data_IF_701190483292
#
_entry.id   IF_701190483292
#
_cell.length_a   1.000
_cell.length_b   1.000
_cell.length_c   1.000
_cell.angle_alpha   90.00
_cell.angle_beta   90.00
_cell.angle_gamma   90.00
#
_symmetry.space_group_name_H-M   'P 1'
#
loop_
_entity.id
_entity.type
_entity.pdbx_description
1 polymer ?
#
# COMPACT_ATOMS: atom_id res chain seq x y z
N UNK A 1 2.52 -24.40 6.07
CA UNK A 1 1.53 -22.66 6.20
C UNK A 1 3.07 -21.99 6.30
N UNK A 2 2.42 -20.60 6.00
CA UNK A 2 3.78 -19.85 5.87
C UNK A 2 3.25 -18.21 7.02
N UNK A 3 4.11 -18.11 7.79
CA UNK A 3 4.28 -17.26 9.22
C UNK A 3 3.71 -15.88 8.27
N UNK A 4 2.78 -14.89 8.28
CA UNK A 4 2.90 -13.70 7.58
C UNK A 4 2.81 -12.82 8.72
N UNK A 5 3.87 -11.75 8.25
CA UNK A 5 3.91 -10.72 9.35
C UNK A 5 3.48 -9.30 8.39
N UNK A 6 3.00 -8.39 9.11
CA UNK A 6 2.70 -7.15 8.33
C UNK A 6 3.40 -6.26 10.14
N UNK A 7 4.56 -5.80 9.07
CA UNK A 7 5.33 -4.58 10.26
C UNK A 7 4.81 -2.94 9.99
N UNK A 8 3.69 -2.69 10.70
CA UNK A 8 2.90 -1.48 10.60
C UNK A 8 3.99 -0.64 11.56
N UNK A 9 3.61 0.93 11.59
CA UNK A 9 4.21 2.06 12.18
C UNK A 9 3.22 1.86 13.60
N UNK A 10 2.29 1.11 13.74
CA UNK A 10 1.88 1.65 15.42
C UNK A 10 1.43 0.04 15.56
N UNK A 11 1.23 -1.20 14.91
CA UNK A 11 1.21 -2.18 15.32
C UNK A 11 2.07 -3.46 14.19
N UNK A 12 2.80 -4.15 14.75
CA UNK A 12 2.91 -5.30 14.13
C UNK A 12 1.98 -6.49 13.80
N UNK A 13 0.85 -6.63 12.91
CA UNK A 13 0.21 -7.57 12.49
C UNK A 13 0.86 -8.80 11.96
N UNK A 14 0.32 -10.37 12.58
CA UNK A 14 0.61 -12.05 12.18
C UNK A 14 -0.30 -12.84 12.07
N UNK A 15 -0.63 -13.71 11.20
CA UNK A 15 -0.96 -14.52 11.01
C UNK A 15 -0.31 -15.91 10.31
N UNK A 16 -0.92 -16.78 10.28
CA UNK A 16 -1.20 -17.72 9.64
C UNK A 16 -1.72 -17.92 8.32
N UNK A 17 -0.98 -18.18 7.29
CA UNK A 17 -1.34 -18.58 5.88
C UNK A 17 -1.26 -20.25 5.71
N UNK A 18 -2.30 -20.54 4.61
CA UNK A 18 -2.34 -21.96 4.54
C UNK A 18 -1.71 -21.77 2.79
N UNK A 19 -2.08 -22.86 2.35
CA UNK A 19 -1.90 -23.01 1.02
C UNK A 19 -2.96 -22.76 0.02
N UNK A 20 -3.94 -22.52 0.75
CA UNK A 20 -5.29 -22.07 -0.41
C UNK A 20 -5.17 -20.45 0.00
N UNK A 21 -4.35 -20.00 0.73
CA UNK A 21 -4.27 -18.34 0.66
C UNK A 21 -5.11 -18.17 1.87
N UNK A 22 -5.12 -18.98 3.36
CA UNK A 22 -6.23 -18.42 4.19
C UNK A 22 -5.76 -18.12 5.35
N UNK A 23 -6.00 -16.76 5.50
CA UNK A 23 -5.29 -16.67 7.25
C UNK A 23 -6.31 -17.18 8.18
N UNK A 24 -5.30 -17.71 9.17
CA UNK A 24 -5.41 -17.98 10.84
C UNK A 24 -4.47 -17.50 11.81
N UNK A 25 -5.58 -17.87 12.72
CA UNK A 25 -4.55 -17.38 14.13
C UNK A 25 -3.47 -15.89 13.64
N UNK A 26 -4.90 -15.09 13.51
CA UNK A 26 -4.09 -13.64 13.39
C UNK A 26 -4.24 -13.08 14.80
N UNK A 27 -3.09 -11.98 14.97
CA UNK A 27 -2.92 -11.49 16.24
C UNK A 27 -1.97 -10.16 16.02
N UNK A 28 -2.06 -9.31 16.75
CA UNK A 28 -1.27 -7.93 16.52
C UNK A 28 -0.37 -7.59 17.91
N UNK A 29 0.65 -6.88 17.84
CA UNK A 29 0.82 -6.31 18.92
C UNK A 29 1.60 -4.85 18.64
N UNK A 30 1.72 -4.21 19.77
CA UNK A 30 2.04 -2.64 19.11
C UNK A 30 3.32 -2.39 18.45
N UNK A 31 3.56 -1.81 17.73
CA UNK A 31 5.44 -1.64 17.03
C UNK A 31 6.13 -1.23 18.12
N UNK A 32 7.12 -1.71 18.47
CA UNK A 32 8.26 -1.03 19.79
C UNK A 32 8.84 0.02 19.27
N UNK A 33 9.40 1.18 19.79
CA UNK A 33 9.47 2.02 19.79
C UNK A 33 11.58 1.83 20.08
N UNK A 34 11.94 1.11 20.06
CA UNK A 34 13.27 0.68 20.04
C UNK A 34 13.81 -0.15 18.95
N UNK A 35 15.00 -0.51 18.36
CA UNK A 35 15.35 -1.67 17.62
C UNK A 35 15.62 -2.51 18.36
N UNK A 36 15.89 -2.96 19.48
CA UNK A 36 16.33 -3.96 20.36
C UNK A 36 14.27 -5.01 20.51
N UNK A 37 13.86 -3.96 20.87
CA UNK A 37 12.84 -4.55 21.63
C UNK A 37 11.65 -4.80 20.28
N UNK A 38 12.15 -4.32 18.97
CA UNK A 38 11.52 -4.65 17.73
C UNK A 38 12.00 -6.45 17.32
N UNK A 39 13.59 -6.49 17.69
CA UNK A 39 13.96 -7.85 17.26
C UNK A 39 13.49 -9.12 18.49
N UNK A 40 13.60 -8.50 19.62
CA UNK A 40 12.83 -9.37 20.40
C UNK A 40 11.11 -9.36 20.22
N UNK A 41 10.86 -8.71 20.06
CA UNK A 41 9.10 -9.38 19.28
C UNK A 41 9.18 -9.76 18.21
N UNK A 42 9.97 -9.72 16.92
CA UNK A 42 9.99 -10.76 16.20
C UNK A 42 10.32 -12.27 16.18
N UNK A 43 11.59 -11.86 17.28
CA UNK A 43 11.63 -13.18 17.84
C UNK A 43 10.91 -14.10 18.56
N UNK A 44 10.28 -13.20 19.21
CA UNK A 44 9.02 -13.77 20.05
C UNK A 44 7.59 -14.39 19.01
N UNK A 45 7.87 -14.03 18.30
CA UNK A 45 6.21 -14.48 17.35
C UNK A 45 6.87 -15.16 16.08
N UNK A 46 8.14 -15.62 16.18
CA UNK A 46 8.57 -16.56 15.10
C UNK A 46 8.88 -17.81 16.04
N UNK A 47 9.07 -17.57 16.86
CA UNK A 47 9.39 -18.73 18.32
C UNK A 47 8.15 -19.23 18.65
N UNK A 48 7.48 -18.85 18.72
CA UNK A 48 5.80 -19.13 18.75
C UNK A 48 5.05 -20.12 18.27
N UNK A 49 5.42 -19.86 16.95
CA UNK A 49 4.93 -20.13 15.48
C UNK A 49 6.18 -21.39 14.81
N UNK A 50 6.95 -21.42 15.28
CA UNK A 50 8.45 -22.18 14.15
C UNK A 50 8.32 -23.47 14.08
N UNK A 51 7.46 -24.36 14.77
CA UNK A 51 7.13 -25.98 15.00
C UNK A 51 6.32 -26.10 13.83
N UNK A 52 5.55 -25.04 13.13
CA UNK A 52 3.90 -25.82 12.47
C UNK A 52 4.54 -24.73 10.84
N UNK A 53 5.66 -23.92 11.13
CA UNK A 53 5.11 -23.24 9.79
C UNK A 53 6.46 -23.76 8.61
N UNK A 54 6.91 -23.59 7.60
CA UNK A 54 7.75 -23.95 6.49
C UNK A 54 8.39 -22.66 6.23
N UNK A 55 8.18 -21.31 6.45
CA UNK A 55 8.61 -19.83 5.94
C UNK A 55 8.24 -18.91 7.03
N UNK A 56 8.86 -17.53 6.52
CA UNK A 56 8.25 -16.64 6.61
C UNK A 56 8.14 -15.39 5.83
N UNK A 57 7.14 -15.08 5.71
CA UNK A 57 6.29 -14.10 4.57
C UNK A 57 6.81 -12.49 5.38
N UNK A 58 7.19 -11.29 5.20
CA UNK A 58 7.39 -10.42 5.72
C UNK A 58 6.93 -8.91 4.39
N UNK A 59 5.94 -8.22 5.14
CA UNK A 59 5.24 -6.57 4.57
C UNK A 59 6.32 -5.95 5.64
N UNK A 60 6.53 -5.11 4.70
CA UNK A 60 7.46 -3.31 5.34
C UNK A 60 7.50 -2.76 4.85
N UNK A 61 7.08 -1.46 6.01
CA UNK A 61 7.05 -0.09 5.03
C UNK A 61 8.25 0.63 4.70
N UNK A 62 8.30 1.42 3.77
CA UNK A 62 9.86 2.18 3.45
C UNK A 62 10.38 1.35 2.22
N UNK A 63 11.61 1.78 2.33
CA UNK A 63 12.37 1.42 0.86
C UNK A 63 12.87 -0.11 1.15
N UNK A 64 12.80 -1.16 0.31
CA UNK A 64 12.41 -2.56 0.67
C UNK A 64 13.87 -3.28 -0.55
N UNK A 65 14.97 -3.84 -0.66
CA UNK A 65 15.40 -4.33 -1.35
C UNK A 65 15.09 -5.79 -0.97
N UNK A 66 13.40 -6.36 -1.75
CA UNK A 66 12.95 -7.71 -1.69
C UNK A 66 13.54 -9.16 -1.67
N UNK A 67 14.95 -8.87 -3.00
CA UNK A 67 15.22 -9.77 -3.45
C UNK A 67 16.61 -10.08 -2.50
N UNK A 68 16.92 -9.51 -0.89
CA UNK A 68 18.28 -9.80 -0.28
C UNK A 68 17.16 -9.35 0.99
N UNK A 69 15.81 -8.91 1.02
CA UNK A 69 15.26 -9.33 2.55
C UNK A 69 16.02 -8.17 3.35
N UNK A 70 16.42 -6.66 2.43
CA UNK A 70 17.02 -5.96 3.04
C UNK A 70 16.10 -4.43 3.78
N UNK A 71 16.37 -3.95 4.44
CA UNK A 71 15.65 -2.69 4.48
C UNK A 71 16.69 -1.60 4.79
N UNK A 72 16.55 -0.89 3.47
CA UNK A 72 17.11 0.85 3.65
C UNK A 72 16.46 1.59 4.37
N UNK A 73 15.76 2.14 4.56
CA UNK A 73 14.63 3.20 5.24
C UNK A 73 13.26 2.61 5.57
N UNK A 74 12.89 2.17 6.76
CA UNK A 74 11.50 1.64 7.58
C UNK A 74 10.67 2.91 7.42
N UNK A 75 10.62 3.93 6.36
CA UNK A 75 9.46 4.93 6.19
C UNK A 75 9.42 5.45 7.39
N UNK A 76 7.88 5.38 8.44
CA UNK A 76 7.48 5.48 9.69
C UNK A 76 8.67 4.71 10.60
N UNK A 77 8.98 3.96 10.43
CA UNK A 77 9.78 3.33 12.19
C UNK A 77 11.55 3.80 11.68
N UNK A 78 11.34 5.12 12.66
CA UNK A 78 13.10 5.61 12.08
C UNK A 78 14.22 4.72 12.48
N UNK A 79 14.43 3.57 13.09
CA UNK A 79 15.26 2.74 13.77
C UNK A 79 15.16 1.84 12.94
N UNK A 80 14.59 1.02 12.27
CA UNK A 80 14.55 0.42 10.50
C UNK A 80 15.25 0.80 9.79
N UNK A 81 16.35 1.35 9.47
CA UNK A 81 17.48 1.75 9.28
C UNK A 81 18.46 1.21 8.38
N UNK A 82 18.85 0.76 7.08
CA UNK A 82 20.11 -0.28 7.08
C UNK A 82 20.36 -1.92 7.54
N UNK A 83 18.52 -2.44 7.82
CA UNK A 83 18.64 -3.78 8.67
C UNK A 83 18.58 -4.71 7.57
N UNK A 84 19.11 -6.28 7.48
CA UNK A 84 19.19 -7.09 7.26
C UNK A 84 17.79 -8.22 7.47
N UNK A 85 17.09 -7.50 7.71
CA UNK A 85 15.92 -8.34 8.31
C UNK A 85 15.63 -9.78 7.84
N UNK A 86 15.80 -10.00 6.58
CA UNK A 86 15.68 -11.31 5.86
C UNK A 86 17.06 -12.27 6.24
N UNK A 87 17.81 -12.06 6.26
CA UNK A 87 19.11 -12.87 6.37
C UNK A 87 19.12 -13.18 8.06
N UNK A 88 18.96 -12.09 8.77
CA UNK A 88 18.90 -12.38 10.49
C UNK A 88 18.08 -13.15 10.94
N UNK A 89 16.52 -13.45 10.27
CA UNK A 89 15.81 -14.24 10.48
C UNK A 89 15.93 -15.32 10.18
N UNK A 90 16.47 -15.10 9.08
CA UNK A 90 16.78 -17.23 8.21
C UNK A 90 17.77 -17.60 9.00
N UNK A 91 19.02 -16.78 9.86
CA UNK A 91 20.00 -17.82 10.27
C UNK A 91 19.50 -17.73 11.69
N UNK A 92 18.65 -16.84 12.47
CA UNK A 92 18.35 -17.47 13.81
C UNK A 92 17.33 -18.28 13.94
N UNK A 93 16.14 -18.66 12.80
CA UNK A 93 15.55 -19.52 12.51
C UNK A 93 15.83 -21.18 11.92
N UNK A 94 16.64 -20.86 11.36
CA UNK A 94 16.87 -21.64 9.71
C UNK A 94 16.02 -21.99 9.32
N UNK A 95 15.03 -21.04 8.64
CA UNK A 95 13.47 -20.86 7.96
C UNK A 95 13.75 -20.10 6.96
N UNK A 96 13.36 -20.39 5.75
CA UNK A 96 13.35 -19.50 4.54
C UNK A 96 12.28 -18.45 4.73
N UNK A 97 13.06 -16.86 4.79
CA UNK A 97 12.37 -15.53 4.97
C UNK A 97 12.58 -15.00 3.49
N UNK A 98 10.88 -14.14 3.17
CA UNK A 98 10.81 -13.14 2.17
C UNK A 98 10.64 -11.78 2.97
N UNK A 99 10.81 -10.74 2.29
CA UNK A 99 10.70 -9.12 2.53
C UNK A 99 10.37 -8.73 1.31
N UNK A 100 8.86 -7.64 1.65
CA UNK A 100 8.61 -7.18 0.34
C UNK A 100 7.46 -5.92 1.10
N UNK A 101 7.61 -4.55 0.12
CA UNK A 101 6.96 -3.45 0.67
C UNK A 101 5.31 -3.38 0.49
N UNK A 102 5.06 -3.24 1.91
CA UNK A 102 3.63 -3.21 2.38
C UNK A 102 2.81 -2.76 0.98
N UNK A 103 3.16 -1.95 0.01
CA UNK A 103 2.32 -1.49 -0.90
C UNK A 103 2.13 -2.63 -2.17
N UNK A 104 3.33 -2.92 -2.56
CA UNK A 104 3.33 -4.00 -3.25
C UNK A 104 3.08 -5.67 -3.01
N UNK A 105 3.19 -5.85 -1.57
CA UNK A 105 2.17 -6.70 -0.93
C UNK A 105 0.64 -6.49 -1.16
N UNK A 106 -0.12 -5.56 -1.23
CA UNK A 106 -1.56 -4.85 -1.03
C UNK A 106 -2.09 -5.53 -2.73
N UNK A 107 -1.11 -4.92 -3.31
CA UNK A 107 -0.89 -5.03 -4.79
C UNK A 107 -1.13 -6.30 -5.27
N UNK A 108 0.13 -7.23 -5.05
CA UNK A 108 0.45 -8.29 -5.49
C UNK A 108 -1.12 -9.23 -4.71
N UNK A 109 -1.61 -9.40 -3.64
CA UNK A 109 -2.93 -9.84 -2.93
C UNK A 109 -4.29 -9.58 -3.89
N UNK A 110 -4.06 -8.40 -4.40
CA UNK A 110 -5.23 -7.90 -5.32
C UNK A 110 -5.27 -8.89 -6.68
N UNK A 111 -3.59 -8.24 -6.97
CA UNK A 111 -3.82 -9.08 -8.38
C UNK A 111 -3.60 -10.58 -8.79
N UNK A 112 -3.85 -10.86 -8.04
CA UNK A 112 -3.92 -12.67 -7.35
C UNK A 112 -4.95 -13.36 -6.69
N UNK A 113 -5.34 -12.67 -6.11
CA UNK A 113 -6.88 -12.88 -5.40
C UNK A 113 -7.84 -12.04 -5.62
N UNK A 114 -7.82 -10.65 -5.93
CA UNK A 114 -8.67 -9.73 -5.11
C UNK A 114 -8.91 -9.36 -6.77
N UNK A 115 -9.17 -7.83 -6.54
CA UNK A 115 -9.86 -7.08 -7.21
C UNK A 115 -9.40 -6.32 -8.25
N UNK A 116 -7.71 -6.73 -8.90
CA UNK A 116 -6.83 -6.52 -9.83
C UNK A 116 -6.58 -7.72 -10.44
N UNK A 117 -7.42 -8.62 -10.32
CA UNK A 117 -7.05 -10.32 -11.21
C UNK A 117 -7.28 -9.83 -12.77
N UNK A 118 -6.82 -10.36 -13.44
CA UNK A 118 -6.79 -10.58 -14.81
C UNK A 118 -6.55 -8.79 -15.60
N UNK A 119 -5.92 -7.94 -15.03
CA UNK A 119 -5.91 -6.41 -15.71
C UNK A 119 -4.13 -6.90 -16.36
N UNK A 120 -4.43 -6.12 -17.38
CA UNK A 120 -2.75 -5.93 -17.72
C UNK A 120 -2.05 -4.80 -16.84
N UNK A 121 -2.71 -3.97 -16.60
CA UNK A 121 -2.26 -3.11 -15.70
C UNK A 121 -2.96 -2.55 -14.45
N UNK A 122 -2.61 -2.59 -13.43
CA UNK A 122 -3.71 -2.07 -12.00
C UNK A 122 -2.92 -1.72 -11.04
N UNK A 123 -3.27 -0.76 -10.01
CA UNK A 123 -2.39 -0.30 -9.15
C UNK A 123 -3.15 0.03 -7.40
N UNK A 124 -2.03 -0.37 -6.21
CA UNK A 124 -2.60 -0.51 -5.73
C UNK A 124 -2.35 0.84 -4.87
N UNK A 125 -3.28 1.92 -4.06
CA UNK A 125 -2.80 2.75 -3.27
C UNK A 125 -3.44 2.57 -1.47
N UNK A 126 -2.25 2.53 -0.81
CA UNK A 126 -2.81 2.67 0.52
C UNK A 126 -2.23 3.16 1.38
N UNK A 127 -3.79 4.09 1.64
CA UNK A 127 -3.51 5.39 2.57
C UNK A 127 -3.61 4.54 4.23
N UNK A 128 -2.63 5.29 5.08
CA UNK A 128 -1.86 4.85 5.84
C UNK A 128 -1.48 6.39 6.81
N UNK A 129 -0.55 6.50 7.60
CA UNK A 129 0.15 7.43 8.01
C UNK A 129 1.14 7.82 6.69
N UNK A 130 1.55 7.20 5.80
CA UNK A 130 2.06 8.10 4.26
C UNK A 130 0.89 7.60 3.34
N UNK A 131 0.93 7.43 1.86
CA UNK A 131 0.77 6.70 0.47
C UNK A 131 1.60 6.12 0.18
N UNK A 132 1.05 4.59 0.44
CA UNK A 132 1.92 3.75 -0.63
C UNK A 132 1.18 3.59 -1.84
N UNK A 133 2.14 3.22 -3.06
CA UNK A 133 2.13 2.99 -4.07
C UNK A 133 2.81 1.34 -4.62
N UNK A 134 1.83 -0.23 -5.00
CA UNK A 134 1.70 -1.05 -5.58
C UNK A 134 1.30 -1.13 -6.83
N UNK A 135 2.40 -0.91 -7.70
CA UNK A 135 2.29 -1.55 -9.20
C UNK A 135 2.28 -3.11 -9.95
N UNK A 136 0.93 -3.53 -10.07
CA UNK A 136 0.75 -4.31 -11.06
C UNK A 136 0.44 -4.44 -12.46
N UNK A 137 0.85 -6.19 -13.21
CA UNK A 137 0.37 -6.89 -14.58
C UNK A 137 0.05 -7.95 -14.40
N UNK A 138 -1.00 -8.25 -15.09
CA UNK A 138 -1.11 -9.61 -14.01
C UNK A 138 -1.05 -10.11 -12.85
N UNK A 139 -0.55 -11.06 -12.95
CA UNK A 139 -0.35 -11.70 -11.50
C UNK A 139 1.04 -11.30 -10.78
N UNK A 140 1.91 -10.04 -11.46
CA UNK A 140 3.03 -9.70 -11.07
C UNK A 140 3.10 -8.07 -10.56
N UNK A 141 4.14 -8.15 -9.75
CA UNK A 141 4.81 -6.64 -9.57
C UNK A 141 5.17 -6.07 -11.18
N UNK A 142 4.73 -4.88 -11.07
CA UNK A 142 5.71 -3.85 -11.81
C UNK A 142 7.16 -3.95 -11.57
N UNK A 143 8.51 -4.04 -12.38
CA UNK A 143 9.44 -3.67 -11.82
C UNK A 143 9.87 -2.58 -12.62
N UNK A 144 11.13 -1.97 -12.25
CA UNK A 144 11.54 -0.57 -13.24
C UNK A 144 12.13 -1.11 -14.46
N UNK A 145 11.76 -2.64 -14.80
CA UNK A 145 12.70 -2.95 -16.09
C UNK A 145 11.27 -3.46 -17.04
N UNK A 146 10.41 -3.80 -16.01
CA UNK A 146 9.07 -4.19 -16.99
C UNK A 146 8.07 -2.65 -17.21
N UNK A 147 8.37 -1.48 -16.04
CA UNK A 147 7.35 -0.70 -16.01
C UNK A 147 6.76 -0.12 -17.48
N UNK A 148 8.28 0.42 -18.35
CA UNK A 148 8.70 1.01 -19.67
C UNK A 148 7.44 0.76 -21.03
N UNK A 149 6.88 -0.65 -21.11
CA UNK A 149 5.93 -1.41 -21.80
C UNK A 149 4.40 -0.31 -21.07
N UNK A 150 3.96 -0.51 -19.97
CA UNK A 150 2.87 0.04 -19.52
C UNK A 150 2.62 1.76 -19.54
N UNK A 151 3.85 2.48 -20.06
CA UNK A 151 3.92 3.76 -20.18
C UNK A 151 3.07 4.36 -20.91
N UNK A 152 2.10 5.28 -20.98
CA UNK A 152 1.54 5.69 -22.25
C UNK A 152 2.29 6.48 -22.92
N UNK A 153 2.26 6.01 -24.65
CA UNK A 153 2.93 6.64 -25.26
C UNK A 153 2.55 7.93 -25.45
N UNK A 154 3.88 8.82 -25.01
CA UNK A 154 3.91 10.12 -25.65
C UNK A 154 3.11 10.64 -27.22
N UNK A 155 2.31 11.58 -27.23
CA UNK A 155 2.24 11.79 -28.61
C UNK A 155 2.72 11.78 -29.46
N UNK A 156 3.13 11.91 -30.85
CA UNK A 156 3.88 11.46 -31.79
C UNK A 156 4.90 13.30 -32.22
N UNK A 157 3.81 14.46 -31.44
CA UNK A 157 3.93 16.25 -31.47
C UNK A 157 5.09 16.54 -30.20
N UNK A 158 5.20 15.59 -29.25
CA UNK A 158 5.94 15.57 -27.87
C UNK A 158 7.39 14.95 -27.77
N UNK A 159 7.89 14.22 -28.40
CA UNK A 159 8.89 13.51 -28.87
C UNK A 159 10.37 14.50 -29.19
N UNK A 160 10.42 15.63 -28.66
CA UNK A 160 11.77 16.36 -28.53
C UNK A 160 12.98 14.76 -27.75
N UNK A 161 13.61 14.92 -28.65
CA UNK A 161 14.81 13.67 -27.99
C UNK A 161 15.84 14.30 -27.05
N UNK A 162 15.07 14.13 -25.69
CA UNK A 162 16.28 14.18 -24.72
C UNK A 162 15.95 12.80 -23.84
N UNK A 163 17.23 12.22 -23.91
CA UNK A 163 17.72 10.80 -23.54
C UNK A 163 18.22 10.77 -22.18
N UNK A 164 17.35 11.58 -21.03
CA UNK A 164 17.64 11.40 -19.86
C UNK A 164 17.11 9.79 -19.37
N UNK A 165 17.74 9.30 -18.65
CA UNK A 165 18.30 7.99 -18.41
C UNK A 165 16.86 8.40 -16.92
N UNK A 166 15.78 7.56 -17.53
CA UNK A 166 14.71 7.79 -16.38
C UNK A 166 14.98 6.81 -15.05
N UNK A 167 15.12 7.50 -13.81
CA UNK A 167 15.08 6.75 -13.36
C UNK A 167 13.60 6.75 -12.07
N UNK A 168 13.44 5.52 -11.59
CA UNK A 168 12.29 4.69 -11.53
C UNK A 168 11.64 5.35 -10.14
N UNK A 169 12.74 5.07 -8.80
CA UNK A 169 12.49 5.42 -7.72
C UNK A 169 12.59 6.47 -7.28
N UNK A 170 13.18 7.62 -8.12
CA UNK A 170 13.36 8.94 -7.92
C UNK A 170 11.56 9.71 -8.37
N UNK A 171 11.25 8.97 -9.42
CA UNK A 171 9.73 9.16 -10.34
C UNK A 171 8.84 8.88 -8.96
N UNK A 172 8.71 7.38 -8.71
CA UNK A 172 8.00 7.21 -7.95
C UNK A 172 7.55 8.16 -6.34
N UNK A 173 8.50 8.00 -6.00
CA UNK A 173 9.09 9.10 -4.94
C UNK A 173 8.48 10.58 -5.26
N UNK A 174 8.62 11.08 -6.20
CA UNK A 174 7.74 11.95 -6.60
C UNK A 174 6.06 11.63 -6.73
N UNK A 175 5.84 11.19 -7.65
CA UNK A 175 4.38 11.22 -7.50
C UNK A 175 3.67 10.76 -6.59
N UNK A 176 4.53 9.67 -5.12
CA UNK A 176 4.07 9.60 -3.57
C UNK A 176 3.64 10.96 -3.20
N UNK A 177 4.65 11.62 -3.19
CA UNK A 177 5.54 13.11 -2.92
C UNK A 177 4.28 14.60 -3.01
N UNK A 178 3.94 14.33 -4.47
CA UNK A 178 2.67 15.52 -4.90
C UNK A 178 1.25 15.31 -3.74
N UNK A 179 1.10 14.00 -3.18
CA UNK A 179 0.37 14.12 -2.13
C UNK A 179 0.43 13.71 -0.21
N UNK A 180 1.85 14.18 -0.37
CA UNK A 180 2.28 13.83 0.87
C UNK A 180 1.97 14.06 1.81
N UNK A 181 1.82 15.08 2.67
CA UNK A 181 0.91 14.96 3.98
C UNK A 181 -0.69 15.20 3.71
N UNK A 182 -0.86 15.42 2.96
CA UNK A 182 -2.59 16.22 2.53
C UNK A 182 -3.36 14.30 2.30
N UNK A 183 -2.40 12.88 1.77
CA UNK A 183 -2.88 12.16 1.17
C UNK A 183 -2.83 10.90 2.47
N UNK A 184 -2.00 11.69 3.61
CA UNK A 184 -2.35 10.73 5.05
C UNK A 184 -3.99 10.35 5.60
N UNK A 185 -4.21 9.36 5.57
CA UNK A 185 -5.50 9.22 6.52
C UNK A 185 -5.28 9.43 7.89
N UNK A 186 -4.22 9.06 8.23
CA UNK A 186 -3.85 8.74 9.77
C UNK A 186 -3.91 10.78 10.07
N UNK A 187 -3.01 11.43 9.24
CA UNK A 187 -3.35 13.72 9.27
C UNK A 187 -4.98 13.82 8.94
N UNK A 188 -5.69 13.21 8.13
CA UNK A 188 -6.80 13.20 7.83
C UNK A 188 -8.29 12.83 9.02
N UNK A 189 -7.51 11.70 9.77
CA UNK A 189 -8.50 11.69 11.08
C UNK A 189 -8.33 12.35 11.73
N UNK A 190 -6.91 13.16 11.92
CA UNK A 190 -6.71 14.07 13.21
C UNK A 190 -6.92 15.13 13.37
N UNK A 191 -7.18 15.55 11.99
CA UNK A 191 -7.71 16.94 12.05
C UNK A 191 -8.83 16.84 12.15
N UNK A 192 -9.89 15.69 11.39
CA UNK A 192 -11.24 15.64 11.17
C UNK A 192 -11.69 15.65 12.50
N UNK A 193 -10.72 15.04 13.44
CA UNK A 193 -11.10 14.69 15.05
C UNK A 193 -11.47 16.03 16.12
N UNK A 194 -10.17 17.04 15.48
CA UNK A 194 -10.13 18.15 16.14
C UNK A 194 -11.09 18.83 15.41
N UNK A 195 -11.92 19.37 14.40
CA UNK A 195 -13.06 19.61 13.75
C UNK A 195 -13.85 18.87 14.88
N UNK A 196 -14.03 18.25 14.76
CA UNK A 196 -15.33 17.35 15.66
C UNK A 196 -15.00 17.76 17.35
N UNK A 197 -14.42 18.02 18.10
CA UNK A 197 -13.65 18.39 19.21
C UNK A 197 -14.05 16.61 19.88
N UNK A 198 -12.91 16.19 19.50
CA UNK A 198 -12.69 14.66 20.06
C UNK A 198 -11.75 14.94 20.87
N UNK A 199 -11.50 13.27 21.89
CA UNK A 199 -10.34 13.78 22.91
C UNK A 199 -9.54 12.83 22.00
N UNK A 200 -9.31 11.78 21.42
CA UNK A 200 -8.95 11.23 20.77
C UNK A 200 -9.18 10.94 18.97
N UNK A 201 -8.10 10.42 17.93
CA UNK A 201 -8.28 10.30 17.07
C UNK A 201 -9.59 9.09 17.05
N UNK A 202 -10.39 9.48 16.19
CA UNK A 202 -11.78 8.61 15.82
C UNK A 202 -12.06 8.06 14.89
N UNK A 203 -11.60 7.44 13.62
CA UNK A 203 -12.00 7.37 12.35
C UNK A 203 -13.41 6.81 11.72
N UNK A 204 -13.96 5.80 12.84
CA UNK A 204 -15.51 5.92 12.75
C UNK A 204 -16.27 6.97 13.00
N UNK A 205 -16.29 7.61 14.46
CA UNK A 205 -16.86 8.81 14.92
C UNK A 205 -16.60 9.91 13.25
N UNK A 206 -15.36 9.86 12.71
CA UNK A 206 -15.20 11.10 12.02
C UNK A 206 -16.02 10.81 10.46
N UNK A 207 -16.49 9.33 10.08
CA UNK A 207 -16.66 9.14 8.77
C UNK A 207 -18.61 9.09 9.20
N UNK A 208 -19.03 8.65 10.26
CA UNK A 208 -20.30 8.78 10.64
C UNK A 208 -20.92 10.74 10.83
N UNK A 209 -19.80 11.15 11.11
CA UNK A 209 -20.12 12.47 11.05
C UNK A 209 -20.32 13.07 9.50
N UNK A 210 -19.09 12.79 8.83
CA UNK A 210 -19.48 12.94 7.24
C UNK A 210 -20.50 12.50 6.96
N UNK A 211 -21.01 11.27 7.03
CA UNK A 211 -22.27 10.59 6.34
C UNK A 211 -23.66 11.40 7.01
N UNK A 212 -23.40 12.15 8.13
CA UNK A 212 -24.66 12.49 9.07
C UNK A 212 -24.51 14.02 8.72
N UNK A 213 -23.50 14.15 7.63
CA UNK A 213 -23.38 15.96 7.02
C UNK A 213 -23.52 17.14 8.27
N UNK A 214 -22.63 16.60 9.47
CA UNK A 214 -22.61 17.35 10.60
C UNK A 214 -21.94 18.66 10.65
N UNK A 215 -21.25 19.04 9.99
CA UNK A 215 -19.89 20.15 10.18
C UNK A 215 -20.16 20.38 8.67
N UNK A 216 -20.06 21.57 8.15
CA UNK A 216 -19.72 22.20 6.91
C UNK A 216 -18.06 21.98 7.09
N UNK A 217 -17.18 22.58 7.27
CA UNK A 217 -16.16 22.23 7.87
C UNK A 217 -15.65 21.04 7.48
N UNK A 218 -15.91 20.54 8.30
CA UNK A 218 -15.28 19.15 7.84
C UNK A 218 -16.01 18.08 6.68
N UNK A 219 -17.29 18.84 6.35
CA UNK A 219 -17.19 18.38 4.82
C UNK A 219 -16.02 18.88 3.90
N UNK A 220 -15.89 20.21 3.92
CA UNK A 220 -14.37 20.72 3.07
C UNK A 220 -13.12 20.32 2.99
N UNK A 221 -12.70 19.96 4.42
CA UNK A 221 -11.37 18.79 4.49
C UNK A 221 -12.29 17.40 3.98
N UNK A 222 -13.02 16.78 3.89
CA UNK A 222 -13.40 15.66 3.63
C UNK A 222 -13.29 15.56 1.73
N UNK A 223 -13.67 16.49 1.29
CA UNK A 223 -13.68 16.85 0.02
C UNK A 223 -12.38 17.70 -0.75
N UNK A 224 -11.52 18.07 0.45
CA UNK A 224 -10.30 18.42 0.12
C UNK A 224 -9.42 17.14 -0.03
N UNK A 225 -9.22 16.08 1.14
CA UNK A 225 -8.92 14.62 1.21
C UNK A 225 -9.27 14.15 -0.58
N UNK A 226 -10.39 13.49 -0.64
CA UNK A 226 -10.60 13.23 -1.62
C UNK A 226 -10.37 13.89 -3.33
N UNK A 227 -10.41 15.06 -3.60
CA UNK A 227 -9.88 15.61 -4.16
C UNK A 227 -8.00 15.19 -4.20
N UNK A 228 -7.06 15.19 -3.58
CA UNK A 228 -5.87 15.03 -3.22
C UNK A 228 -5.48 13.80 -3.67
N UNK A 229 -6.00 12.74 -3.51
CA UNK A 229 -6.30 11.33 -4.04
C UNK A 229 -6.91 11.10 -5.32
N UNK A 230 -7.56 12.00 -5.48
CA UNK A 230 -8.06 12.04 -7.39
C UNK A 230 -6.90 12.80 -7.92
N UNK A 231 -6.57 13.79 -7.74
CA UNK A 231 -5.29 13.74 -8.62
C UNK A 231 -4.23 12.91 -8.69
N UNK A 232 -4.19 12.04 -7.58
CA UNK A 232 -2.76 11.09 -7.70
C UNK A 232 -2.63 10.01 -8.27
N UNK A 233 -4.69 9.16 -8.40
CA UNK A 233 -4.96 8.46 -9.67
C UNK A 233 -4.81 8.98 -10.98
N UNK A 234 -5.06 10.41 -11.48
CA UNK A 234 -5.24 10.72 -12.36
C UNK A 234 -3.66 11.18 -13.06
N UNK A 235 -3.01 11.49 -12.27
CA UNK A 235 -1.61 11.90 -12.47
C UNK A 235 -0.99 10.11 -12.71
N UNK A 236 -1.70 9.06 -12.24
CA UNK A 236 -1.07 8.11 -13.02
C UNK A 236 -1.69 7.28 -13.90
N UNK A 237 -2.74 7.32 -14.29
CA UNK A 237 -3.36 7.12 -15.36
C UNK A 237 -2.77 7.65 -16.40
N UNK A 238 -2.16 8.82 -15.82
CA UNK A 238 -1.54 10.28 -17.33
C UNK A 238 -0.10 9.28 -17.86
N UNK A 239 0.29 8.36 -16.58
CA UNK A 239 1.44 7.89 -17.13
C UNK A 239 1.48 6.59 -17.06
N UNK A 240 0.65 5.58 -16.42
CA UNK A 240 0.30 3.78 -16.74
C UNK A 240 -0.58 3.95 -17.75
N UNK A 241 -0.82 2.59 -18.21
CA UNK A 241 -2.23 2.30 -18.64
C UNK A 241 -2.72 1.57 -17.95
N UNK A 242 -3.54 2.74 -16.83
CA UNK A 242 -4.29 1.59 -15.70
C UNK A 242 -5.50 1.49 -15.99
N UNK A 243 -6.13 0.08 -16.16
CA UNK A 243 -7.98 -0.43 -15.71
C UNK A 243 -8.29 -0.01 -14.98
N UNK A 244 -7.62 -0.08 -13.52
CA UNK A 244 -8.13 0.07 -12.42
C UNK A 244 -7.20 0.51 -10.88
N UNK A 245 -7.66 1.01 -10.67
CA UNK A 245 -7.30 1.35 -9.26
C UNK A 245 -8.18 0.91 -7.88
N UNK A 246 -7.21 0.37 -6.86
CA UNK A 246 -7.90 -0.05 -5.31
C UNK A 246 -7.12 0.70 -4.57
N UNK A 247 -8.36 0.85 -3.61
CA UNK A 247 -7.69 1.48 -2.29
C UNK A 247 -7.66 1.08 -1.29
N UNK A 248 -6.28 0.86 -0.30
CA UNK A 248 -6.29 -0.09 0.93
C UNK A 248 -6.05 1.12 2.23
N UNK A 249 -5.87 0.28 3.06
CA UNK A 249 -5.52 0.98 3.89
C UNK A 249 -6.25 1.01 5.23
N UNK A 250 -6.24 1.63 7.02
CA UNK A 250 -7.29 1.51 7.84
C UNK A 250 -8.74 2.12 7.38
N UNK A 251 -8.90 3.18 6.87
CA UNK A 251 -10.19 3.73 6.16
C UNK A 251 -10.76 3.46 4.98
N UNK A 252 -10.13 1.93 4.54
CA UNK A 252 -10.66 2.20 2.61
C UNK A 252 -11.72 1.18 3.07
N UNK A 253 -12.58 0.63 4.19
CA UNK A 253 -13.44 -0.27 4.38
C UNK A 253 -14.88 1.31 4.19
N UNK A 254 -14.74 2.14 4.41
CA UNK A 254 -15.17 3.78 4.64
C UNK A 254 -15.93 3.76 2.95
N UNK A 255 -16.93 3.20 3.00
CA UNK A 255 -18.09 3.36 1.32
C UNK A 255 -17.94 4.61 0.97
N UNK A 256 -17.91 5.87 1.83
CA UNK A 256 -18.26 7.24 1.85
C UNK A 256 -17.08 8.01 1.25
N UNK A 257 -15.80 7.30 1.91
CA UNK A 257 -14.33 7.69 1.26
C UNK A 257 -14.38 7.13 -0.41
N UNK A 258 -14.67 5.94 -0.70
CA UNK A 258 -14.51 5.53 -2.07
C UNK A 258 -15.26 6.16 -2.86
N UNK A 259 -16.75 6.69 -2.54
CA UNK A 259 -17.66 7.33 -3.66
C UNK A 259 -16.78 8.96 -3.47
N UNK A 260 -16.70 9.73 -2.31
CA UNK A 260 -15.45 10.95 -2.60
C UNK A 260 -14.62 10.90 -3.25
N UNK A 261 -14.05 9.89 -3.56
CA UNK A 261 -12.55 9.91 -4.05
C UNK A 261 -13.00 9.75 -5.83
N UNK A 262 -13.86 8.74 -5.94
CA UNK A 262 -14.37 8.09 -7.53
C UNK A 262 -15.21 9.39 -7.89
N UNK A 263 -16.15 10.06 -7.13
CA UNK A 263 -16.53 11.53 -7.51
C UNK A 263 -15.69 12.61 -8.19
N UNK A 264 -14.70 12.93 -6.77
CA UNK A 264 -13.93 13.84 -7.13
C UNK A 264 -13.23 13.37 -8.46
N UNK A 265 -12.73 12.36 -8.92
CA UNK A 265 -11.89 11.88 -9.90
C UNK A 265 -12.45 12.13 -11.12
N UNK A 266 -14.02 12.09 -11.15
CA UNK A 266 -14.83 11.77 -12.30
C UNK A 266 -14.87 13.42 -12.63
N UNK A 267 -14.87 14.11 -11.75
CA UNK A 267 -14.76 15.80 -11.95
C UNK A 267 -14.09 16.08 -12.57
N UNK A 268 -12.80 15.83 -12.31
CA UNK A 268 -11.45 16.12 -12.69
C UNK A 268 -11.35 15.53 -14.60
N UNK A 269 -12.22 15.19 -15.02
CA UNK A 269 -12.34 14.42 -16.31
C UNK A 269 -13.31 15.57 -17.02
N UNK A 270 -14.45 16.18 -16.69
CA UNK A 270 -15.69 16.90 -16.56
C UNK A 270 -14.90 18.01 -17.73
N UNK A 271 -13.95 18.75 -17.61
CA UNK A 271 -13.32 19.86 -18.62
C UNK A 271 -12.22 19.61 -19.15
N UNK A 272 -11.83 18.51 -19.11
CA UNK A 272 -10.08 18.19 -20.12
C UNK A 272 -10.41 17.12 -20.81
N UNK A 273 -11.45 17.16 -21.79
CA UNK A 273 -11.83 16.01 -23.16
C UNK A 273 -10.18 15.81 -23.80
N UNK A 274 -9.05 17.06 -23.66
CA UNK A 274 -8.08 16.48 -24.21
C UNK A 274 -7.08 15.43 -23.68
N UNK A 275 -7.45 15.13 -22.50
CA UNK A 275 -6.54 14.14 -21.98
C UNK A 275 -6.29 12.92 -22.91
N UNK A 276 -7.37 12.25 -23.45
CA UNK A 276 -7.50 11.32 -24.63
C UNK A 276 -7.40 9.74 -24.02
N UNK A 277 -7.98 9.85 -22.72
CA UNK A 277 -7.90 8.54 -22.22
C UNK A 277 -9.89 8.03 -21.31
N UNK A 278 -10.08 7.36 -21.28
CA UNK A 278 -11.32 7.51 -20.35
C UNK A 278 -11.14 7.10 -18.54
N UNK A 279 -12.24 7.78 -17.74
CA UNK A 279 -12.09 7.21 -16.75
C UNK A 279 -11.89 5.54 -16.34
N UNK A 280 -11.27 5.57 -14.85
CA UNK A 280 -11.35 3.97 -14.75
C UNK A 280 -11.73 3.82 -13.35
N UNK A 281 -11.91 2.52 -12.99
CA UNK A 281 -12.61 2.45 -12.11
C UNK A 281 -12.02 2.31 -10.41
N UNK A 282 -12.32 2.84 -9.44
CA UNK A 282 -11.80 3.46 -8.34
C UNK A 282 -12.65 2.91 -7.70
N UNK A 283 -11.80 1.51 -6.32
CA UNK A 283 -13.26 1.03 -5.66
C UNK A 283 -11.44 0.52 -4.38
N UNK A 284 -12.37 -0.09 -2.99
CA UNK A 284 -11.85 -0.94 -2.19
C UNK A 284 -10.66 -2.03 -2.56
N UNK A 285 -9.74 -2.22 -1.71
CA UNK A 285 -9.19 -3.50 -1.69
C UNK A 285 -10.03 -4.25 -1.19
N UNK A 286 -10.16 -5.97 -1.90
CA UNK A 286 -10.59 -7.07 -1.20
C UNK A 286 -10.58 -7.38 -0.10
N UNK A 287 -9.29 -7.50 -0.04
CA UNK A 287 -8.90 -7.80 1.06
C UNK A 287 -8.56 -6.93 2.33
N UNK A 288 -8.74 -5.52 2.51
CA UNK A 288 -8.84 -4.55 2.97
C UNK A 288 -7.73 -4.71 3.71
N UNK A 289 -7.51 -4.54 5.30
CA UNK A 289 -6.59 -4.70 6.14
C UNK A 289 -5.77 -6.44 6.27
N UNK A 290 -6.35 -7.11 5.58
CA UNK A 290 -5.04 -8.31 5.14
C UNK A 290 -4.32 -8.30 4.20
N UNK A 291 -5.01 -7.28 3.51
CA UNK A 291 -4.11 -7.26 1.72
C UNK A 291 -2.79 -7.43 1.89
N UNK A 292 -1.71 -6.89 2.95
CA UNK A 292 -0.63 -6.99 3.11
C UNK A 292 -0.23 -8.28 3.73
N UNK A 293 -0.92 -8.93 4.69
CA UNK A 293 -0.55 -10.66 5.27
C UNK A 293 -0.20 -11.21 3.97
N UNK A 294 -1.57 -11.24 3.56
CA UNK A 294 -1.69 -12.20 2.24
C UNK A 294 -0.65 -11.70 0.79
N UNK A 295 -0.34 -11.07 0.70
CA UNK A 295 0.34 -10.47 -0.45
C UNK A 295 1.71 -10.80 0.20
N UNK A 296 2.48 -10.73 1.45
CA UNK A 296 3.57 -10.93 1.29
C UNK A 296 3.93 -12.71 1.62
N UNK A 297 2.49 -13.42 2.11
CA UNK A 297 2.50 -15.04 1.54
C UNK A 297 2.73 -15.54 0.36
N UNK A 298 1.89 -14.65 -0.67
CA UNK A 298 2.08 -14.79 -2.43
C UNK A 298 3.27 -14.86 -2.76
N UNK A 299 4.23 -13.42 -2.71
CA UNK A 299 5.46 -13.19 -2.56
C UNK A 299 6.76 -14.30 -2.41
N UNK A 300 6.12 -14.84 -0.64
CA UNK A 300 7.03 -15.99 -0.51
C UNK A 300 6.64 -16.84 -1.35
N UNK A 301 5.70 -17.60 -1.37
CA UNK A 301 5.24 -18.51 -2.37
C UNK A 301 5.84 -18.62 -3.89
N UNK A 302 5.57 -17.43 -4.42
CA UNK A 302 6.38 -17.24 -5.80
C UNK A 302 7.72 -17.49 -5.96
N UNK A 303 8.67 -17.08 -5.29
CA UNK A 303 9.94 -17.21 -5.43
C UNK A 303 10.09 -18.53 -5.18
N UNK A 304 9.61 -19.59 -4.26
CA UNK A 304 10.15 -20.31 -3.91
C UNK A 304 9.74 -21.65 -4.94
N UNK A 305 8.85 -21.13 -5.98
CA UNK A 305 9.00 -22.09 -7.66
C UNK A 305 9.86 -21.85 -8.17
N UNK A 306 10.29 -21.33 -8.18
CA UNK A 306 12.07 -20.87 -9.17
C UNK A 306 13.22 -21.79 -8.90
#
# INVERSE_FOLDING_TARGET
MILAIDIGGTFIKFGLVDDDFKISNQSKVPTPTTLDDFWLTLEHIVSSHKDIISGIAIACPGEINSKRGFIFKGGLIPYLMAIPLGSRLTRTFQLPVKVINDADAAALAEARYGSLQDLDCGAALVLGTGVGLGLVSQEFLLSPLSVTQYLRAPSPQSMSQTSLPFQWELFMHGLVSLVDNKGSAVGFVHEASQLLGLNQDDGPAVFSAIEGNQSEDLNLLFKDYCHEIAVLVLNLQSFFRLEKVVIGGGISRQGTLIEGISDAYEELFKDKPELGFEPITIQACHFHNDSNLLGAASYFASENDL
#
